data_IF_456210958474
#
_entry.id   IF_456210958474
#
_cell.length_a   1.000
_cell.length_b   1.000
_cell.length_c   1.000
_cell.angle_alpha   90.00
_cell.angle_beta   90.00
_cell.angle_gamma   90.00
#
_symmetry.space_group_name_H-M   'P 1'
#
loop_
_entity.id
_entity.type
_entity.pdbx_description
1 polymer ?
#
# COMPACT_ATOMS: atom_id res chain seq x y z
N UNK A 1 -10.18 -44.56 49.10
CA UNK A 1 -9.89 -46.00 49.00
C UNK A 1 -10.81 -46.67 47.64
N UNK A 2 -9.97 -46.57 46.12
CA UNK A 2 -9.84 -48.13 45.53
C UNK A 2 -10.99 -48.64 45.08
N UNK A 3 -10.81 -49.01 43.41
CA UNK A 3 -10.26 -49.34 42.40
C UNK A 3 -10.19 -48.67 41.42
N UNK A 4 -9.27 -48.49 41.00
CA UNK A 4 -8.77 -49.24 39.14
C UNK A 4 -9.77 -50.23 38.70
N UNK A 5 -9.96 -49.80 37.56
CA UNK A 5 -9.38 -50.95 36.31
C UNK A 5 -9.56 -50.32 34.91
N UNK A 6 -8.61 -49.83 33.94
CA UNK A 6 -8.13 -49.37 32.43
C UNK A 6 -8.72 -50.90 31.15
N UNK A 7 -8.95 -50.29 30.33
CA UNK A 7 -8.90 -51.09 29.43
C UNK A 7 -9.00 -50.21 27.94
N UNK A 8 -7.64 -50.76 27.65
CA UNK A 8 -6.80 -49.65 26.24
C UNK A 8 -7.45 -50.79 25.09
N UNK A 9 -8.32 -49.89 23.97
CA UNK A 9 -8.15 -50.02 23.27
C UNK A 9 -7.35 -49.55 21.79
N UNK A 10 -6.33 -49.86 21.63
CA UNK A 10 -5.80 -49.70 20.04
C UNK A 10 -6.45 -49.97 19.09
N UNK A 11 -6.60 -49.04 18.36
CA UNK A 11 -6.90 -49.22 16.68
C UNK A 11 -6.12 -48.88 15.64
N UNK A 12 -4.94 -49.03 15.60
CA UNK A 12 -3.95 -48.49 14.68
C UNK A 12 -4.44 -49.03 13.53
N UNK A 13 -5.24 -48.35 12.71
CA UNK A 13 -5.65 -48.50 11.05
C UNK A 13 -4.41 -47.79 9.78
N UNK A 14 -3.82 -48.37 9.53
CA UNK A 14 -2.45 -48.19 8.58
C UNK A 14 -3.46 -48.08 7.15
N UNK A 15 -3.48 -47.19 6.45
CA UNK A 15 -4.31 -46.73 5.07
C UNK A 15 -3.08 -46.19 4.04
N UNK A 16 -2.15 -47.42 3.64
CA UNK A 16 -1.19 -46.64 2.61
C UNK A 16 -1.71 -45.63 1.73
N UNK A 17 -0.44 -45.29 1.55
CA UNK A 17 -0.14 -44.12 0.34
C UNK A 17 -0.17 -44.63 -0.72
N UNK A 18 -1.17 -44.66 -1.94
CA UNK A 18 -0.95 -44.98 -3.29
C UNK A 18 -0.10 -43.64 -4.04
N UNK A 19 0.85 -43.88 -4.80
CA UNK A 19 1.59 -42.76 -5.48
C UNK A 19 0.92 -43.76 -6.41
N UNK A 20 0.60 -42.58 -7.59
CA UNK A 20 0.93 -43.03 -8.65
C UNK A 20 1.14 -41.77 -9.99
N UNK A 21 2.39 -41.38 -10.20
CA UNK A 21 2.83 -41.03 -10.86
C UNK A 21 2.92 -41.88 -12.66
N UNK A 22 2.28 -41.21 -13.38
CA UNK A 22 3.23 -40.99 -15.20
C UNK A 22 2.35 -39.90 -15.93
N UNK A 23 3.03 -39.38 -16.28
CA UNK A 23 2.85 -38.65 -17.69
C UNK A 23 3.27 -39.40 -19.05
N UNK A 24 2.35 -39.24 -19.95
CA UNK A 24 3.06 -39.45 -20.88
C UNK A 24 2.83 -38.13 -21.76
N UNK A 25 4.12 -37.50 -23.18
CA UNK A 25 3.98 -36.64 -23.82
C UNK A 25 3.26 -36.56 -25.21
N UNK A 26 3.15 -35.18 -25.24
CA UNK A 26 3.04 -34.81 -26.60
C UNK A 26 2.61 -34.90 -27.70
N UNK A 27 1.71 -33.87 -28.50
CA UNK A 27 2.69 -33.56 -29.41
C UNK A 27 2.76 -31.60 -29.50
N UNK A 28 3.62 -31.72 -30.22
CA UNK A 28 4.69 -30.01 -30.72
C UNK A 28 3.74 -29.66 -31.76
N UNK A 29 2.90 -28.82 -32.13
CA UNK A 29 3.21 -28.03 -33.13
C UNK A 29 4.00 -26.78 -33.04
N UNK A 30 5.76 -26.92 -33.64
CA UNK A 30 6.48 -25.83 -33.88
C UNK A 30 6.25 -25.88 -35.48
N UNK A 31 5.97 -24.70 -35.78
CA UNK A 31 6.51 -23.96 -37.55
C UNK A 31 7.42 -23.67 -36.94
N UNK A 32 8.74 -24.14 -37.99
CA UNK A 32 10.06 -23.18 -37.76
C UNK A 32 9.72 -22.64 -39.53
N UNK A 33 10.08 -21.50 -39.92
CA UNK A 33 10.95 -21.42 -41.09
C UNK A 33 11.34 -20.00 -41.19
N UNK A 34 12.45 -20.06 -40.88
CA UNK A 34 14.12 -19.56 -41.42
C UNK A 34 14.29 -18.44 -42.47
N UNK A 35 15.12 -17.23 -42.41
CA UNK A 35 16.05 -16.93 -43.15
C UNK A 35 17.37 -16.27 -42.55
N UNK A 36 18.30 -16.40 -42.10
CA UNK A 36 19.66 -16.46 -42.56
C UNK A 36 19.89 -15.75 -43.24
N UNK A 37 21.10 -14.72 -42.39
CA UNK A 37 22.10 -14.06 -43.00
C UNK A 37 22.59 -13.37 -43.86
N UNK A 38 23.34 -12.42 -44.05
CA UNK A 38 24.57 -11.48 -44.04
C UNK A 38 24.63 -10.12 -43.71
N UNK A 39 25.44 -10.02 -43.22
CA UNK A 39 26.03 -7.87 -43.14
C UNK A 39 26.72 -7.28 -43.91
N UNK A 40 26.33 -5.74 -44.46
CA UNK A 40 27.36 -5.33 -45.30
C UNK A 40 27.51 -3.67 -45.05
N UNK A 41 28.87 -3.50 -45.11
CA UNK A 41 29.48 -2.30 -44.52
C UNK A 41 29.32 -0.99 -45.40
N UNK A 42 29.53 0.05 -44.82
CA UNK A 42 30.19 1.31 -45.47
C UNK A 42 30.22 1.92 -46.53
N UNK A 43 29.01 3.68 -46.46
CA UNK A 43 29.76 4.46 -47.39
C UNK A 43 29.76 5.67 -46.48
N UNK A 44 30.35 6.38 -46.37
CA UNK A 44 30.58 7.91 -46.07
C UNK A 44 30.19 8.70 -47.26
N UNK A 45 29.30 10.21 -47.00
CA UNK A 45 28.78 10.44 -48.14
C UNK A 45 28.49 12.13 -47.82
N UNK A 46 29.42 12.58 -47.73
CA UNK A 46 29.67 14.27 -47.58
C UNK A 46 29.08 15.50 -48.19
N UNK A 47 28.17 16.36 -47.80
CA UNK A 47 27.88 17.57 -48.34
C UNK A 47 27.25 18.63 -47.92
N UNK A 48 28.16 19.65 -47.28
CA UNK A 48 27.97 21.07 -46.53
C UNK A 48 27.30 21.72 -48.08
N UNK A 49 26.85 22.95 -47.79
CA UNK A 49 27.26 24.25 -48.03
C UNK A 49 27.32 25.66 -46.90
N UNK A 50 28.30 26.33 -47.43
CA UNK A 50 28.62 27.67 -46.72
C UNK A 50 28.14 28.70 -47.36
N UNK A 51 27.45 29.55 -46.66
CA UNK A 51 26.91 30.97 -46.92
C UNK A 51 27.51 31.60 -46.19
N UNK A 52 28.51 32.58 -45.99
CA UNK A 52 29.43 33.56 -45.19
C UNK A 52 29.20 34.96 -44.76
N UNK A 53 29.26 35.56 -43.84
CA UNK A 53 29.89 37.10 -43.42
C UNK A 53 28.80 38.09 -43.83
N UNK A 54 29.02 38.85 -42.95
CA UNK A 54 29.21 40.03 -42.57
C UNK A 54 28.89 41.13 -41.32
N UNK A 55 29.91 41.02 -40.58
CA UNK A 55 29.96 42.13 -39.13
C UNK A 55 29.50 43.93 -39.53
N UNK A 56 29.01 44.31 -38.65
CA UNK A 56 29.23 45.61 -38.50
C UNK A 56 28.90 45.73 -36.56
N UNK A 57 29.94 46.31 -36.28
CA UNK A 57 29.86 47.14 -34.96
C UNK A 57 29.82 48.76 -35.00
N UNK A 58 28.53 48.85 -34.36
CA UNK A 58 28.38 50.58 -33.63
C UNK A 58 27.91 50.58 -32.50
N UNK A 59 28.38 51.39 -31.67
CA UNK A 59 27.86 51.72 -30.59
C UNK A 59 27.11 52.81 -30.58
N UNK A 60 25.71 52.70 -29.94
CA UNK A 60 24.44 54.05 -30.13
C UNK A 60 23.54 53.55 -28.82
N UNK A 61 23.57 54.10 -27.46
CA UNK A 61 22.40 53.60 -26.61
C UNK A 61 21.39 54.87 -26.89
N UNK A 62 20.54 54.31 -27.16
CA UNK A 62 18.73 54.90 -26.39
C UNK A 62 17.86 54.31 -26.24
N UNK A 63 17.52 53.61 -25.35
CA UNK A 63 16.27 53.02 -24.85
C UNK A 63 15.20 52.58 -25.29
N UNK A 64 14.98 51.38 -25.52
CA UNK A 64 12.97 51.09 -25.33
C UNK A 64 12.97 49.80 -24.57
N UNK A 65 12.61 50.13 -23.37
CA UNK A 65 11.69 48.74 -22.65
C UNK A 65 11.90 47.48 -22.95
N UNK A 66 12.89 46.64 -22.27
CA UNK A 66 12.54 45.39 -21.79
C UNK A 66 12.09 45.55 -19.82
N UNK A 67 10.85 45.15 -20.19
CA UNK A 67 10.37 45.06 -18.55
C UNK A 67 11.00 43.78 -18.42
N UNK A 68 12.19 43.80 -17.09
CA UNK A 68 12.12 43.12 -15.86
C UNK A 68 11.26 42.40 -15.26
N UNK A 69 10.70 41.72 -16.51
CA UNK A 69 9.42 40.59 -15.46
C UNK A 69 10.66 39.05 -15.12
N UNK A 70 11.24 39.43 -14.16
CA UNK A 70 11.59 38.62 -13.34
C UNK A 70 10.09 38.36 -12.78
N UNK A 71 9.24 37.08 -13.41
CA UNK A 71 7.90 36.43 -12.83
C UNK A 71 8.19 35.61 -11.85
N UNK A 72 8.66 37.07 -10.19
CA UNK A 72 9.09 36.07 -9.41
C UNK A 72 7.44 35.63 -8.77
N UNK A 73 7.31 34.46 -9.90
CA UNK A 73 5.87 33.90 -8.63
C UNK A 73 6.46 33.27 -7.34
N UNK A 74 6.49 33.95 -6.84
CA UNK A 74 6.31 33.31 -5.20
C UNK A 74 5.15 32.25 -4.83
N UNK A 75 5.82 30.82 -5.72
CA UNK A 75 4.97 29.72 -5.26
C UNK A 75 5.49 29.72 -4.56
N UNK A 76 4.32 29.79 -3.38
CA UNK A 76 4.17 29.77 -2.02
C UNK A 76 4.39 28.18 -1.64
N UNK A 77 5.43 27.84 -1.61
CA UNK A 77 5.95 26.57 -1.02
C UNK A 77 5.24 25.66 0.05
N UNK A 78 4.51 24.96 0.00
CA UNK A 78 4.05 24.93 1.34
C UNK A 78 5.05 23.79 2.07
N UNK A 79 4.92 24.74 3.87
CA UNK A 79 5.65 23.75 5.01
C UNK A 79 5.22 22.45 5.14
N UNK A 80 3.94 22.38 4.68
CA UNK A 80 2.92 20.97 5.47
C UNK A 80 2.17 21.06 4.62
N UNK A 81 1.84 19.75 4.17
CA UNK A 81 0.85 19.28 3.56
C UNK A 81 0.64 17.45 3.30
N UNK A 82 0.37 16.40 2.53
CA UNK A 82 -0.35 15.59 2.44
C UNK A 82 0.40 15.22 1.40
N UNK A 83 1.36 14.48 1.47
CA UNK A 83 2.29 13.42 0.21
C UNK A 83 0.99 13.04 -0.75
N UNK A 84 0.85 13.23 -1.82
CA UNK A 84 -0.31 12.61 -2.61
C UNK A 84 0.79 11.39 -3.28
N UNK A 85 2.10 11.85 -3.86
CA UNK A 85 3.18 11.01 -4.77
C UNK A 85 4.27 11.46 -4.76
N UNK A 86 4.67 10.46 -4.67
CA UNK A 86 6.64 10.73 -4.68
C UNK A 86 7.22 9.72 -5.67
N UNK A 87 7.59 9.52 -6.74
CA UNK A 87 7.91 9.08 -8.39
C UNK A 87 9.89 9.34 -8.55
N UNK A 88 10.60 8.28 -8.88
CA UNK A 88 11.80 8.60 -8.59
C UNK A 88 11.66 9.05 -10.51
N UNK A 89 12.61 10.12 -10.96
CA UNK A 89 12.79 10.71 -11.94
C UNK A 89 14.29 10.52 -12.31
N UNK A 90 14.89 10.86 -13.34
CA UNK A 90 16.11 10.79 -13.77
C UNK A 90 17.22 11.98 -12.97
N UNK A 91 16.72 12.59 -12.79
CA UNK A 91 17.11 14.55 -12.21
C UNK A 91 17.09 14.60 -10.48
N UNK A 92 15.78 14.05 -10.62
CA UNK A 92 14.86 14.75 -9.39
C UNK A 92 14.03 13.56 -8.73
N UNK A 93 13.73 12.95 -7.54
CA UNK A 93 12.70 13.08 -6.96
C UNK A 93 11.58 13.51 -7.52
N UNK A 94 10.72 13.22 -8.05
CA UNK A 94 8.97 14.47 -8.03
C UNK A 94 8.08 13.94 -7.03
N UNK A 95 7.79 15.22 -6.47
CA UNK A 95 6.94 14.96 -5.10
C UNK A 95 5.64 16.00 -5.45
N UNK A 96 4.55 15.09 -5.16
CA UNK A 96 3.32 16.39 -5.17
C UNK A 96 2.67 16.42 -3.55
N UNK A 97 2.68 17.89 -3.63
CA UNK A 97 2.02 18.09 -1.72
C UNK A 97 1.12 18.63 -2.15
N UNK A 98 -0.26 18.11 -1.09
CA UNK A 98 -1.75 18.50 -1.34
C UNK A 98 -1.09 19.29 0.21
N UNK A 99 -1.86 20.76 -0.33
CA UNK A 99 -1.54 21.46 0.98
C UNK A 99 -3.07 21.63 2.19
N UNK A 100 -3.33 22.54 2.92
CA UNK A 100 -4.43 22.51 3.68
C UNK A 100 -5.65 23.15 3.26
N UNK A 101 -5.54 23.84 1.89
CA UNK A 101 -6.50 23.84 1.14
C UNK A 101 -6.89 23.42 -0.26
N UNK A 102 -6.38 22.25 0.15
CA UNK A 102 -6.23 21.24 -1.45
C UNK A 102 -5.97 21.44 -2.45
N UNK A 103 -4.89 22.49 -2.48
CA UNK A 103 -4.22 22.37 -3.69
C UNK A 103 -3.20 21.61 -3.57
N UNK A 104 -3.00 20.85 -5.13
CA UNK A 104 -1.44 20.20 -5.49
C UNK A 104 -0.35 21.17 -6.04
N UNK A 105 0.78 20.87 -5.29
CA UNK A 105 2.24 21.65 -5.65
C UNK A 105 3.11 20.32 -5.85
N UNK A 106 3.17 20.72 -7.16
CA UNK A 106 4.61 19.68 -7.72
C UNK A 106 6.03 20.36 -7.20
N UNK A 107 6.32 19.62 -6.92
CA UNK A 107 7.73 19.98 -6.44
C UNK A 107 9.38 19.12 -6.53
N UNK A 108 10.23 19.00 -6.32
CA UNK A 108 11.26 18.68 -6.32
C UNK A 108 11.41 18.20 -5.03
N UNK A 109 11.95 16.55 -4.97
CA UNK A 109 12.69 16.52 -3.21
C UNK A 109 13.70 15.66 -3.86
N UNK A 110 14.77 15.12 -2.84
CA UNK A 110 15.98 14.75 -2.95
C UNK A 110 15.76 13.25 -3.00
N UNK A 111 16.97 12.13 -4.16
CA UNK A 111 16.55 11.10 -3.97
C UNK A 111 16.25 10.14 -2.98
N UNK A 112 16.79 10.57 -1.72
CA UNK A 112 16.49 10.04 -0.21
C UNK A 112 14.66 10.11 0.18
N UNK A 113 14.28 11.13 0.21
CA UNK A 113 12.94 10.92 0.14
C UNK A 113 12.26 9.99 -1.08
N UNK A 114 12.67 9.80 -1.78
CA UNK A 114 11.53 8.41 -2.63
C UNK A 114 12.19 7.30 -2.60
N UNK A 115 13.37 6.92 -1.82
CA UNK A 115 13.79 5.76 -1.58
C UNK A 115 12.99 5.36 -0.31
N UNK A 116 12.57 6.15 0.70
CA UNK A 116 11.62 6.15 1.69
C UNK A 116 10.05 6.70 1.05
N UNK A 117 9.71 6.24 -0.09
CA UNK A 117 8.21 6.65 -0.95
C UNK A 117 7.08 6.11 0.07
N UNK A 118 7.08 4.82 0.42
CA UNK A 118 6.56 4.24 0.79
C UNK A 118 6.09 4.74 2.77
N UNK A 119 6.58 5.45 3.16
CA UNK A 119 6.86 5.51 4.47
C UNK A 119 5.86 7.05 4.80
N UNK A 120 6.08 7.90 3.42
CA UNK A 120 5.54 9.20 2.77
C UNK A 120 4.29 9.09 2.53
N UNK A 121 4.51 8.39 1.72
CA UNK A 121 2.36 8.51 0.78
C UNK A 121 1.61 8.41 1.70
N UNK A 122 0.77 9.21 0.97
CA UNK A 122 -0.28 9.42 1.66
C UNK A 122 -0.53 10.15 3.27
N UNK A 123 0.65 10.43 3.60
CA UNK A 123 0.98 11.03 5.58
C UNK A 123 1.21 12.42 5.26
N UNK A 124 0.36 12.97 6.44
CA UNK A 124 0.86 14.54 6.43
C UNK A 124 1.85 14.87 6.72
N UNK A 125 2.79 15.83 6.53
CA UNK A 125 3.96 15.94 6.55
C UNK A 125 4.49 17.27 6.73
N UNK A 126 5.60 17.72 7.30
CA UNK A 126 6.27 19.32 7.43
C UNK A 126 7.50 18.18 6.75
N UNK A 127 7.71 19.55 5.39
CA UNK A 127 8.91 19.42 4.25
C UNK A 127 10.17 20.52 4.65
N UNK A 128 11.48 20.02 4.42
CA UNK A 128 11.72 21.53 4.61
C UNK A 128 12.62 21.66 3.25
N UNK A 129 12.67 22.41 3.25
CA UNK A 129 13.89 23.06 1.96
C UNK A 129 15.09 23.03 1.77
N UNK A 130 15.87 22.66 0.44
CA UNK A 130 17.21 23.39 0.45
C UNK A 130 17.39 23.63 -0.93
N UNK A 131 18.42 24.22 -1.14
CA UNK A 131 18.89 24.86 -2.80
C UNK A 131 19.84 23.87 -3.40
N UNK A 132 19.44 22.63 -3.87
CA UNK A 132 20.01 21.82 -5.16
C UNK A 132 20.22 22.57 -6.71
N UNK A 133 21.35 21.51 -6.70
CA UNK A 133 21.98 21.86 -8.38
C UNK A 133 21.27 20.98 -9.30
N UNK A 134 20.68 21.46 -10.10
CA UNK A 134 20.04 20.15 -11.35
C UNK A 134 20.32 20.05 -12.14
N UNK A 135 21.16 19.26 -12.93
CA UNK A 135 21.57 18.88 -14.54
C UNK A 135 20.29 18.98 -15.00
N UNK A 136 20.50 19.76 -16.33
CA UNK A 136 19.16 19.83 -17.45
C UNK A 136 19.20 18.72 -18.54
N UNK A 137 20.07 18.02 -18.43
CA UNK A 137 19.89 16.62 -19.22
C UNK A 137 20.84 15.00 -18.79
N UNK A 138 20.51 14.02 -19.74
CA UNK A 138 21.46 12.98 -19.55
C UNK A 138 22.49 12.83 -20.21
N UNK A 139 22.66 13.32 -21.80
CA UNK A 139 23.17 13.62 -22.71
C UNK A 139 24.65 14.44 -22.88
N UNK A 140 25.11 14.55 -23.63
CA UNK A 140 26.42 15.55 -24.12
C UNK A 140 25.60 16.52 -25.32
N UNK A 141 25.09 17.55 -25.16
CA UNK A 141 25.16 18.97 -25.39
C UNK A 141 23.98 19.21 -26.67
N UNK A 142 23.16 20.33 -26.25
CA UNK A 142 23.39 21.40 -25.47
C UNK A 142 22.42 21.29 -24.12
N UNK A 143 23.18 20.83 -23.22
CA UNK A 143 23.12 20.40 -21.65
C UNK A 143 24.45 20.62 -21.33
N UNK A 144 23.95 21.01 -19.96
CA UNK A 144 25.72 21.03 -19.11
C UNK A 144 24.95 22.85 -18.32
N UNK A 145 24.09 23.16 -18.48
CA UNK A 145 23.45 24.32 -17.53
C UNK A 145 23.26 23.18 -16.25
N UNK A 146 23.58 24.08 -15.33
CA UNK A 146 23.07 23.85 -14.14
C UNK A 146 22.05 24.60 -13.48
N UNK A 147 21.10 24.52 -12.94
CA UNK A 147 19.74 25.15 -12.81
C UNK A 147 19.93 24.76 -11.20
N UNK A 148 19.60 25.94 -10.28
CA UNK A 148 19.53 26.30 -8.80
C UNK A 148 17.73 26.16 -8.62
N UNK A 149 17.62 25.00 -8.16
CA UNK A 149 16.64 24.76 -7.84
C UNK A 149 15.86 24.41 -6.27
N UNK A 150 14.69 24.45 -5.27
CA UNK A 150 14.56 24.64 -4.33
C UNK A 150 13.40 23.33 -4.31
N UNK A 151 14.38 22.27 -3.35
CA UNK A 151 13.65 20.89 -3.35
C UNK A 151 13.52 20.28 -1.83
N UNK A 152 12.73 19.68 -1.60
CA UNK A 152 12.32 19.11 -0.64
C UNK A 152 13.60 17.98 -0.33
N UNK A 153 14.64 18.54 1.39
CA UNK A 153 15.68 17.69 1.68
C UNK A 153 15.31 16.80 2.60
N UNK A 154 14.10 17.13 3.53
CA UNK A 154 13.93 16.79 4.97
C UNK A 154 11.81 16.42 4.67
N UNK A 155 12.12 15.07 5.28
CA UNK A 155 10.23 15.46 5.36
C UNK A 155 10.00 14.17 6.74
N UNK A 156 9.49 15.08 7.61
CA UNK A 156 8.65 14.82 8.74
C UNK A 156 7.48 14.40 8.86
N UNK A 157 7.08 13.68 9.40
CA UNK A 157 5.93 13.03 9.47
C UNK A 157 5.08 13.67 10.75
N UNK A 158 4.30 14.54 10.78
CA UNK A 158 3.11 15.41 11.85
C UNK A 158 2.24 15.04 12.08
N UNK A 159 2.17 14.35 12.92
CA UNK A 159 0.96 12.85 13.56
C UNK A 159 -0.57 13.65 13.33
N UNK A 160 -1.08 14.36 12.35
CA UNK A 160 -2.65 14.35 12.01
C UNK A 160 -3.08 12.71 12.59
N UNK A 161 -3.69 12.80 13.74
CA UNK A 161 -4.32 11.01 13.63
C UNK A 161 -5.11 10.34 12.13
N UNK A 162 -4.56 10.93 11.06
CA UNK A 162 -5.29 10.68 9.93
C UNK A 162 -4.48 10.38 9.04
N UNK A 163 -3.21 9.80 8.46
CA UNK A 163 -4.30 8.70 7.48
C UNK A 163 -3.15 7.31 7.31
N UNK A 164 -3.48 7.07 8.35
CA UNK A 164 -3.05 5.39 8.38
C UNK A 164 -4.06 5.06 7.46
N UNK A 165 -4.24 4.31 6.16
CA UNK A 165 -5.36 3.28 5.50
C UNK A 165 -5.57 2.56 7.14
N UNK A 166 -6.89 3.15 7.36
CA UNK A 166 -6.93 2.35 8.62
C UNK A 166 -6.31 1.34 9.18
N UNK A 167 -5.30 1.66 9.83
CA UNK A 167 -4.23 -0.17 10.55
C UNK A 167 -5.48 -0.19 11.37
N UNK A 168 -6.14 -1.15 11.04
CA UNK A 168 -7.29 -1.93 11.69
C UNK A 168 -6.55 -2.25 12.90
N UNK A 169 -7.45 -0.87 14.07
CA UNK A 169 -7.29 -0.67 15.21
C UNK A 169 -6.65 -2.02 15.90
N UNK A 170 -5.57 -2.60 16.41
CA UNK A 170 -5.24 -3.74 16.85
C UNK A 170 -6.69 -4.29 17.28
N UNK A 171 -7.32 -3.84 18.21
CA UNK A 171 -8.47 -4.49 19.03
C UNK A 171 -9.89 -3.58 18.37
N UNK A 172 -10.82 -4.04 18.50
CA UNK A 172 -12.37 -3.05 17.64
C UNK A 172 -13.22 -4.10 18.55
N UNK A 173 -14.20 -3.24 19.53
CA UNK A 173 -15.21 -3.54 20.38
C UNK A 173 -16.56 -2.87 19.52
N UNK A 174 -17.31 -4.09 20.04
CA UNK A 174 -19.38 -3.61 19.58
C UNK A 174 -19.92 -4.38 20.96
N UNK A 175 -20.77 -3.44 20.75
CA UNK A 175 -21.58 -3.30 21.69
C UNK A 175 -23.16 -3.75 21.08
N UNK A 176 -23.96 -4.33 21.82
CA UNK A 176 -25.58 -4.26 21.17
C UNK A 176 -26.36 -4.57 22.43
N UNK A 177 -26.29 -4.09 23.66
CA UNK A 177 -27.15 -3.54 25.28
C UNK A 177 -26.89 -4.85 25.96
N UNK A 178 -27.06 -6.50 24.80
CA UNK A 178 -26.70 -7.48 25.64
C UNK A 178 -25.04 -8.52 25.41
N UNK A 179 -24.43 -8.03 24.40
CA UNK A 179 -23.55 -8.55 24.47
C UNK A 179 -22.11 -7.36 24.24
N UNK A 180 -21.06 -7.64 24.85
CA UNK A 180 -19.81 -6.32 24.44
C UNK A 180 -18.48 -8.07 23.85
N UNK A 181 -18.51 -7.29 23.15
CA UNK A 181 -17.21 -8.27 22.03
C UNK A 181 -16.14 -7.49 21.63
N UNK A 182 -15.21 -7.72 22.02
CA UNK A 182 -13.41 -7.43 21.64
C UNK A 182 -12.90 -8.38 20.93
N UNK A 183 -13.03 -7.88 19.64
CA UNK A 183 -11.68 -8.89 18.44
C UNK A 183 -10.12 -8.28 18.71
N UNK A 184 -9.58 -8.66 19.32
CA UNK A 184 -8.12 -8.29 19.08
C UNK A 184 -6.89 -9.00 18.55
N UNK A 185 -6.07 -8.33 18.08
CA UNK A 185 -4.67 -8.77 17.38
C UNK A 185 -5.25 -9.00 16.06
N UNK A 186 -5.79 -7.66 15.55
CA UNK A 186 -6.62 -7.74 13.90
C UNK A 186 -5.38 -8.11 12.80
N UNK A 187 -4.55 -7.19 13.33
CA UNK A 187 -2.92 -7.23 12.33
C UNK A 187 -2.47 -8.37 12.35
N UNK A 188 -2.87 -9.42 12.88
CA UNK A 188 -2.54 -10.52 12.28
C UNK A 188 -3.10 -11.56 11.07
N UNK A 189 -4.18 -10.79 10.41
CA UNK A 189 -4.51 -11.38 8.86
C UNK A 189 -3.86 -10.30 7.97
N UNK A 190 -3.11 -11.09 7.21
CA UNK A 190 -2.86 -10.24 6.59
C UNK A 190 -3.49 -10.04 5.05
N UNK A 191 -5.06 -10.57 4.77
CA UNK A 191 -5.92 -10.65 3.71
C UNK A 191 -6.34 -11.72 3.42
N UNK A 192 -5.28 -13.02 3.54
CA UNK A 192 -5.38 -14.25 2.85
C UNK A 192 -6.43 -15.12 3.71
N UNK A 193 -7.38 -15.88 2.85
CA UNK A 193 -8.63 -16.37 3.18
C UNK A 193 -7.73 -18.13 4.09
N UNK A 194 -8.78 -17.58 5.52
CA UNK A 194 -8.28 -18.67 6.43
C UNK A 194 -7.24 -18.77 7.30
N UNK A 195 -6.62 -17.55 6.91
CA UNK A 195 -5.49 -17.31 8.05
C UNK A 195 -5.67 -16.06 9.30
N UNK A 196 -4.66 -15.50 10.05
CA UNK A 196 -5.28 -15.07 11.13
C UNK A 196 -5.07 -15.62 12.30
N UNK A 197 -4.81 -14.81 13.70
CA UNK A 197 -4.79 -15.49 14.91
C UNK A 197 -5.76 -14.18 15.80
N UNK A 198 -6.85 -13.80 15.36
CA UNK A 198 -7.10 -12.69 15.52
C UNK A 198 -7.75 -13.34 17.66
N UNK A 199 -7.63 -12.60 18.29
CA UNK A 199 -8.49 -12.99 19.54
C UNK A 199 -9.84 -12.35 19.76
N UNK A 200 -10.82 -13.24 20.68
CA UNK A 200 -12.02 -12.89 20.78
C UNK A 200 -12.28 -12.98 22.63
N UNK A 201 -13.16 -11.82 22.88
CA UNK A 201 -13.40 -11.39 24.28
C UNK A 201 -14.97 -11.31 23.83
N UNK A 202 -16.15 -12.15 24.44
CA UNK A 202 -17.39 -11.98 24.65
C UNK A 202 -17.97 -11.79 25.66
N UNK A 203 -18.40 -10.61 26.73
CA UNK A 203 -18.91 -10.69 27.66
C UNK A 203 -20.58 -10.83 27.59
N UNK A 204 -21.15 -10.92 28.69
CA UNK A 204 -22.75 -10.88 28.45
C UNK A 204 -22.93 -9.58 29.73
N UNK A 205 -24.13 -9.55 29.74
CA UNK A 205 -24.67 -8.44 30.39
C UNK A 205 -24.52 -8.10 31.83
N UNK A 206 -23.85 -9.42 32.10
CA UNK A 206 -23.57 -9.61 33.64
C UNK A 206 -22.29 -9.74 33.72
N UNK A 207 -21.69 -10.04 33.28
CA UNK A 207 -19.79 -9.94 33.02
C UNK A 207 -19.29 -10.66 32.78
N UNK A 208 -20.27 -12.07 32.81
CA UNK A 208 -19.18 -12.96 31.98
C UNK A 208 -18.82 -13.44 31.21
N UNK A 209 -17.43 -13.55 31.10
CA UNK A 209 -16.74 -13.66 29.76
C UNK A 209 -16.10 -14.53 29.59
N UNK A 210 -15.98 -14.64 28.11
CA UNK A 210 -15.07 -15.77 27.53
C UNK A 210 -13.82 -15.31 26.89
N UNK A 211 -12.91 -15.68 26.66
CA UNK A 211 -11.31 -15.65 25.77
C UNK A 211 -11.20 -16.73 24.95
N UNK A 212 -10.91 -16.47 23.49
CA UNK A 212 -10.55 -16.96 22.50
C UNK A 212 -9.51 -16.38 21.89
N UNK A 213 -8.83 -17.63 20.96
CA UNK A 213 -7.07 -17.22 20.35
C UNK A 213 -7.59 -18.01 19.15
N UNK A 214 -6.80 -17.94 18.17
CA UNK A 214 -6.43 -18.51 16.89
C UNK A 214 -7.59 -18.15 15.89
N UNK A 215 -8.32 -17.31 15.79
CA UNK A 215 -8.92 -16.66 15.02
C UNK A 215 -9.16 -16.32 13.69
N UNK A 216 -9.75 -17.39 13.08
CA UNK A 216 -9.01 -17.14 11.59
C UNK A 216 -10.52 -16.26 10.63
N UNK A 217 -9.90 -15.45 9.54
CA UNK A 217 -10.65 -15.03 8.67
C UNK A 217 -10.43 -15.32 7.19
N UNK A 218 -11.92 -15.06 6.60
CA UNK A 218 -12.13 -15.34 5.71
C UNK A 218 -13.26 -14.40 4.90
N UNK A 219 -12.41 -13.72 3.77
CA UNK A 219 -13.20 -12.61 2.93
C UNK A 219 -14.02 -13.45 1.79
N UNK A 220 -15.48 -13.25 1.90
CA UNK A 220 -16.02 -13.66 0.12
C UNK A 220 -17.17 -13.44 -0.14
N UNK A 221 -18.05 -12.65 -0.96
CA UNK A 221 -19.39 -12.35 -1.42
C UNK A 221 -19.50 -10.86 -0.74
N UNK A 222 -18.53 -9.63 -0.15
CA UNK A 222 -18.78 -9.16 0.14
C UNK A 222 -19.17 -8.86 2.03
N UNK A 223 -18.95 -10.25 2.51
CA UNK A 223 -18.70 -10.32 3.71
C UNK A 223 -17.45 -10.74 4.18
N UNK A 224 -17.18 -10.78 5.34
CA UNK A 224 -16.06 -11.66 6.33
C UNK A 224 -16.25 -12.05 7.20
N UNK A 225 -15.77 -12.69 7.64
CA UNK A 225 -16.26 -13.90 8.50
C UNK A 225 -14.99 -14.05 9.25
N UNK A 226 -14.84 -14.06 10.85
CA UNK A 226 -14.08 -14.35 11.77
C UNK A 226 -14.60 -15.60 12.22
N UNK A 227 -14.09 -16.95 12.53
CA UNK A 227 -14.20 -18.07 13.36
C UNK A 227 -13.33 -18.08 14.63
N UNK A 228 -13.73 -18.50 15.94
CA UNK A 228 -12.99 -19.20 16.80
C UNK A 228 -13.97 -20.65 16.98
N UNK A 229 -12.76 -21.61 17.21
CA UNK A 229 -13.41 -23.15 17.99
C UNK A 229 -12.78 -23.09 19.50
N UNK A 230 -14.34 -23.61 20.43
CA UNK A 230 -13.86 -23.95 21.66
C UNK A 230 -14.21 -25.11 21.57
N UNK A 231 -13.45 -26.26 22.13
CA UNK A 231 -14.12 -27.80 21.98
C UNK A 231 -15.30 -28.01 20.81
N UNK A 232 -16.31 -28.10 21.64
CA UNK A 232 -17.26 -28.54 20.16
C UNK A 232 -18.20 -26.89 19.67
N UNK A 233 -17.75 -26.16 20.41
CA UNK A 233 -18.34 -24.54 20.50
C UNK A 233 -17.43 -23.73 19.17
N UNK A 234 -18.79 -23.18 18.22
CA UNK A 234 -17.84 -22.28 17.31
C UNK A 234 -18.29 -21.33 17.44
N UNK A 235 -17.31 -19.95 17.04
CA UNK A 235 -17.83 -18.92 17.44
C UNK A 235 -17.98 -18.11 16.16
N UNK A 236 -18.73 -17.19 15.44
CA UNK A 236 -18.96 -16.80 14.01
C UNK A 236 -18.74 -15.41 13.99
N UNK A 237 -18.08 -14.46 13.62
CA UNK A 237 -18.35 -13.20 13.64
C UNK A 237 -18.33 -12.78 12.02
N UNK A 238 -19.07 -12.79 11.66
CA UNK A 238 -19.49 -11.94 10.19
C UNK A 238 -20.15 -10.98 10.06
N UNK A 239 -19.11 -9.90 9.17
CA UNK A 239 -19.47 -8.71 8.54
C UNK A 239 -19.26 -8.14 7.45
N UNK A 240 -20.52 -7.34 6.95
CA UNK A 240 -20.04 -7.29 5.79
C UNK A 240 -19.23 -5.98 5.49
N UNK A 241 -18.56 -6.40 4.23
CA UNK A 241 -17.74 -5.00 4.04
C UNK A 241 -18.15 -3.86 3.25
N UNK A 242 -18.02 -2.68 3.83
CA UNK A 242 -18.58 -1.72 3.90
C UNK A 242 -17.01 -0.65 3.74
N UNK A 243 -17.48 0.48 2.57
CA UNK A 243 -16.44 1.41 2.25
C UNK A 243 -15.73 2.12 3.19
N UNK A 244 -16.57 2.33 4.65
CA UNK A 244 -16.03 2.88 5.81
C UNK A 244 -15.63 2.03 6.91
N UNK A 245 -15.65 0.83 6.75
CA UNK A 245 -15.49 -0.21 7.58
C UNK A 245 -16.25 0.04 8.75
N UNK A 246 -17.33 0.28 8.85
CA UNK A 246 -18.14 0.32 9.89
C UNK A 246 -19.71 -0.33 10.19
N UNK A 247 -19.47 -1.48 8.99
CA UNK A 247 -20.49 -2.33 9.12
C UNK A 247 -20.94 -3.51 10.54
N UNK A 248 -22.14 -3.22 11.06
CA UNK A 248 -22.76 -4.22 12.14
C UNK A 248 -22.46 -5.42 11.92
N UNK A 249 -21.59 -6.30 13.16
CA UNK A 249 -21.27 -8.09 12.59
C UNK A 249 -22.78 -8.26 13.23
N UNK A 250 -22.66 -9.72 12.89
CA UNK A 250 -23.70 -10.92 13.46
C UNK A 250 -22.72 -11.69 13.59
N UNK A 251 -22.75 -11.85 15.57
CA UNK A 251 -22.13 -13.18 15.92
C UNK A 251 -23.65 -14.22 15.98
N UNK A 252 -22.70 -15.39 15.85
CA UNK A 252 -23.76 -16.66 15.53
C UNK A 252 -22.26 -17.47 16.72
N UNK A 253 -23.33 -18.66 17.17
CA UNK A 253 -22.75 -19.67 18.46
C UNK A 253 -22.89 -20.90 18.49
N UNK A 254 -22.58 -21.43 17.42
CA UNK A 254 -22.84 -23.35 17.51
C UNK A 254 -22.39 -23.73 18.27
N UNK A 255 -23.11 -25.00 18.94
CA UNK A 255 -22.81 -26.17 19.63
C UNK A 255 -22.80 -27.40 18.62
N UNK A 256 -21.81 -28.02 18.06
CA UNK A 256 -21.78 -28.83 17.01
C UNK A 256 -22.92 -28.46 15.70
N UNK A 257 -23.75 -28.78 15.39
CA UNK A 257 -24.53 -28.42 14.49
C UNK A 257 -25.72 -27.89 14.77
N UNK A 258 -25.82 -27.22 15.78
CA UNK A 258 -26.70 -26.61 16.82
C UNK A 258 -26.59 -24.73 16.74
N UNK A 259 -27.27 -24.11 16.20
CA UNK A 259 -26.90 -22.48 16.33
C UNK A 259 -27.91 -22.61 17.73
N UNK A 260 -27.20 -21.88 19.11
CA UNK A 260 -27.49 -21.45 20.28
C UNK A 260 -27.41 -20.28 20.16
N UNK A 261 -26.91 -19.23 19.58
CA UNK A 261 -27.14 -18.15 19.74
C UNK A 261 -26.55 -17.30 18.12
N UNK A 262 -27.39 -16.13 17.95
CA UNK A 262 -27.74 -15.06 16.93
C UNK A 262 -28.04 -14.14 17.57
N UNK A 263 -26.83 -13.13 17.32
CA UNK A 263 -27.01 -11.94 17.99
C UNK A 263 -26.36 -11.18 16.70
N UNK A 264 -27.48 -9.95 16.70
CA UNK A 264 -27.39 -8.42 15.52
C UNK A 264 -27.02 -7.43 16.33
N UNK A 265 -27.54 -5.78 16.21
CA UNK A 265 -27.52 -4.97 16.21
C UNK A 265 -26.25 -4.04 16.98
N UNK A 266 -25.12 -5.27 16.86
CA UNK A 266 -24.19 -4.76 17.43
C UNK A 266 -23.56 -2.95 16.46
N UNK A 267 -23.40 -2.19 17.79
CA UNK A 267 -22.41 -0.71 17.13
C UNK A 267 -20.83 -1.02 17.72
N UNK A 268 -20.03 -0.15 17.09
CA UNK A 268 -19.01 0.23 17.60
C UNK A 268 -18.50 1.17 18.58
N UNK A 269 -17.98 0.48 19.31
CA UNK A 269 -17.89 1.43 20.76
C UNK A 269 -16.57 1.96 21.51
N UNK A 270 -15.60 1.06 20.30
CA UNK A 270 -14.12 1.73 20.51
C UNK A 270 -13.24 0.49 19.64
N UNK A 271 -12.29 1.03 18.52
CA UNK A 271 -11.53 1.06 17.90
C UNK A 271 -9.89 1.27 18.53
#
# INVERSE_FOLDING_TARGET
>A
MNKLIAAIALIISSILITSCGNSPNRPVNETKNNSKNDPVETTLGESSPEISIATDETKGAANTTASNNQANTNKTQPKIGTVKELVIGDIICYATIVDEQRKEHPLGASFEICAEAEKYLNRKVRVSYEIASLNDCQSIEPCGKTRRESIISQMEIIADKSLTKPQASDSQTFNNGKWTITIGNRNSWSGVNNTGNLTYKGCDAQGNCINLTGGKVSCRDGKCVTGWVNGDYRYILSQPITEDGNASPTLIVNEGDKEILNATGFKIVSR
#
